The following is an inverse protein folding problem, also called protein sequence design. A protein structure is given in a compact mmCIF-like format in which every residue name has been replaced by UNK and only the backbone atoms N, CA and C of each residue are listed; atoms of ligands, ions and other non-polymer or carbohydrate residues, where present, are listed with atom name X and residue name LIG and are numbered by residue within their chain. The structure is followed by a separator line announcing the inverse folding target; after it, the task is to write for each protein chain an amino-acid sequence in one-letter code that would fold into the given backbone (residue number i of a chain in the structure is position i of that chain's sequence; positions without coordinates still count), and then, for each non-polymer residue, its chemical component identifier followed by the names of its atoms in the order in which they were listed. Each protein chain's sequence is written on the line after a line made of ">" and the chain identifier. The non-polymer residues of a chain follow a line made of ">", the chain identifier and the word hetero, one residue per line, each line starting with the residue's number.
data_IF_831565792277
#
_entry.id   IF_831565792277
#
_cell.length_a   1.000
_cell.length_b   1.000
_cell.length_c   1.000
_cell.angle_alpha   90.00
_cell.angle_beta   90.00
_cell.angle_gamma   90.00
#
_symmetry.space_group_name_H-M   'P 1'
#
loop_
_entity.id
_entity.type
_entity.pdbx_description
1 polymer ?
#
# COMPACT_ATOMS: atom_id res chain seq x y z
N UNK A 1 -21.56 14.72 15.56
CA UNK A 1 -21.99 13.88 16.52
C UNK A 1 -21.83 12.04 15.60
N UNK A 2 -21.23 12.53 14.01
CA UNK A 2 -20.87 11.44 13.63
C UNK A 2 -19.78 10.73 13.32
N UNK A 3 -18.96 11.17 14.30
CA UNK A 3 -17.54 10.72 14.54
C UNK A 3 -17.14 9.65 15.60
N UNK A 4 -18.35 9.14 16.16
CA UNK A 4 -17.90 8.24 17.08
C UNK A 4 -18.15 6.33 16.79
N UNK A 5 -18.31 6.61 15.23
CA UNK A 5 -19.07 5.02 14.86
C UNK A 5 -18.21 4.24 14.33
N UNK A 6 -17.01 4.88 14.09
CA UNK A 6 -15.88 4.25 13.36
C UNK A 6 -15.38 3.32 14.22
N UNK A 7 -14.96 3.39 15.03
CA UNK A 7 -13.82 2.56 16.13
C UNK A 7 -14.91 2.01 17.28
N UNK A 8 -15.73 2.23 17.53
CA UNK A 8 -17.07 1.58 18.71
C UNK A 8 -17.23 -0.04 17.73
N UNK A 9 -17.64 -0.13 16.65
CA UNK A 9 -18.10 -0.95 15.85
C UNK A 9 -17.12 -2.30 16.20
N UNK A 10 -15.99 -1.85 16.16
CA UNK A 10 -14.99 -3.21 16.59
C UNK A 10 -15.20 -3.43 18.43
N UNK A 11 -15.51 -2.54 18.80
CA UNK A 11 -15.33 -3.40 20.46
C UNK A 11 -16.33 -3.76 21.52
N UNK A 12 -17.20 -3.80 20.28
CA UNK A 12 -18.72 -4.15 21.05
C UNK A 12 -19.52 -5.50 20.81
N UNK A 13 -18.73 -6.39 20.02
CA UNK A 13 -18.90 -7.15 19.61
C UNK A 13 -19.45 -8.72 19.85
N UNK A 14 -19.67 -8.47 21.37
CA UNK A 14 -20.02 -10.17 22.33
C UNK A 14 -20.29 -10.02 23.32
N UNK A 15 -21.50 -10.05 23.46
CA UNK A 15 -22.90 -10.53 24.64
C UNK A 15 -23.88 -11.39 24.01
N UNK A 16 -23.57 -12.99 24.49
CA UNK A 16 -24.20 -13.86 24.29
C UNK A 16 -26.14 -13.79 23.65
N UNK A 17 -26.52 -14.45 22.90
CA UNK A 17 -27.47 -15.44 22.77
C UNK A 17 -27.28 -16.37 21.40
N UNK A 18 -27.51 -17.29 22.00
CA UNK A 18 -27.93 -18.60 21.04
C UNK A 18 -29.05 -19.34 20.39
N UNK A 19 -29.21 -19.16 19.03
CA UNK A 19 -29.94 -20.73 18.87
C UNK A 19 -29.81 -21.24 17.45
N UNK A 20 -29.41 -22.21 17.31
CA UNK A 20 -30.23 -23.26 16.23
C UNK A 20 -30.13 -22.52 14.80
N UNK A 21 -29.13 -24.39 13.81
CA UNK A 21 -29.47 -24.61 12.70
C UNK A 21 -29.89 -24.01 11.41
N UNK A 22 -29.10 -24.26 10.57
CA UNK A 22 -29.48 -25.22 9.11
C UNK A 22 -29.29 -24.19 8.05
N UNK A 23 -28.86 -24.87 6.74
CA UNK A 23 -28.94 -24.83 5.65
C UNK A 23 -27.53 -23.93 4.73
N UNK A 24 -26.77 -24.36 4.26
CA UNK A 24 -26.40 -25.20 3.30
C UNK A 24 -27.68 -24.75 1.96
N UNK A 25 -26.94 -23.61 1.15
CA UNK A 25 -26.62 -24.48 -0.71
C UNK A 25 -25.40 -23.67 -1.33
N UNK A 26 -24.57 -24.23 -2.06
CA UNK A 26 -23.73 -23.95 -3.04
C UNK A 26 -24.35 -23.41 -4.16
N UNK A 27 -24.28 -23.05 -4.83
CA UNK A 27 -23.94 -22.69 -6.59
C UNK A 27 -23.26 -22.30 -7.47
N UNK A 28 -22.34 -22.68 -8.41
CA UNK A 28 -20.83 -22.76 -9.32
C UNK A 28 -21.73 -22.49 -10.53
N UNK A 29 -20.68 -21.88 -11.51
CA UNK A 29 -20.21 -21.51 -12.35
C UNK A 29 -21.49 -21.73 -13.69
N UNK A 30 -21.22 -20.78 -15.20
CA UNK A 30 -20.48 -21.14 -16.06
C UNK A 30 -21.36 -20.07 -17.32
N UNK A 31 -20.93 -19.20 -17.69
CA UNK A 31 -19.95 -19.54 -19.59
C UNK A 31 -20.66 -18.67 -19.98
N UNK A 32 -20.44 -18.01 -21.35
CA UNK A 32 -20.18 -18.64 -22.57
C UNK A 32 -19.33 -17.04 -23.34
N UNK A 33 -18.23 -18.04 -24.38
CA UNK A 33 -17.54 -17.55 -25.49
C UNK A 33 -18.09 -16.16 -26.30
N UNK A 34 -18.05 -15.77 -27.07
CA UNK A 34 -18.13 -15.66 -28.38
C UNK A 34 -16.35 -14.69 -29.09
N UNK A 35 -15.89 -15.19 -30.07
CA UNK A 35 -14.43 -14.55 -31.14
C UNK A 35 -14.78 -15.32 -32.20
N UNK A 36 -13.78 -13.44 -33.23
CA UNK A 36 -13.66 -13.44 -34.52
C UNK A 36 -14.60 -12.87 -35.08
N UNK A 37 -13.95 -12.30 -36.88
CA UNK A 37 -12.80 -11.77 -36.91
C UNK A 37 -12.78 -11.17 -38.22
N UNK A 38 -11.55 -10.54 -38.71
CA UNK A 38 -11.33 -10.12 -40.07
C UNK A 38 -11.94 -8.50 -40.51
N UNK A 39 -10.58 -7.35 -40.74
CA UNK A 39 -9.55 -7.48 -41.75
C UNK A 39 -10.45 -7.45 -43.06
N UNK A 40 -10.20 -6.52 -43.99
CA UNK A 40 -9.22 -5.50 -44.35
C UNK A 40 -9.49 -4.28 -45.77
N UNK A 41 -8.24 -3.96 -46.09
CA UNK A 41 -7.87 -3.01 -47.66
C UNK A 41 -8.83 -1.70 -47.74
N UNK A 42 -7.69 -0.73 -47.94
CA UNK A 42 -7.58 0.26 -49.23
C UNK A 42 -7.69 0.42 -50.60
N UNK A 43 -7.75 1.43 -51.02
CA UNK A 43 -6.45 2.55 -51.25
C UNK A 43 -7.00 3.57 -51.52
N UNK A 44 -6.26 4.82 -51.48
CA UNK A 44 -5.46 5.74 -52.50
C UNK A 44 -6.21 6.56 -53.06
N UNK A 45 -5.97 8.32 -52.91
CA UNK A 45 -5.44 9.17 -53.88
C UNK A 45 -4.62 10.37 -53.09
N UNK A 46 -3.54 10.20 -54.03
CA UNK A 46 -2.68 11.75 -53.98
C UNK A 46 -3.55 13.04 -54.40
N UNK A 47 -2.53 14.00 -54.12
CA UNK A 47 -1.99 14.78 -54.82
C UNK A 47 -1.17 16.11 -53.87
N UNK A 48 0.00 16.54 -54.76
CA UNK A 48 1.11 17.04 -54.20
C UNK A 48 0.50 18.34 -54.01
N UNK A 49 1.29 19.72 -52.83
CA UNK A 49 2.02 20.79 -53.33
C UNK A 49 2.71 21.12 -52.31
N UNK A 50 4.21 21.42 -52.82
CA UNK A 50 4.90 22.32 -52.01
C UNK A 50 4.62 23.99 -51.51
N UNK A 51 4.70 24.51 -50.50
CA UNK A 51 4.91 25.43 -50.34
C UNK A 51 5.91 25.88 -48.72
N UNK A 52 7.08 26.69 -48.01
CA UNK A 52 7.68 26.92 -47.48
C UNK A 52 7.56 28.14 -46.74
N UNK A 53 7.90 27.72 -45.14
CA UNK A 53 8.18 28.81 -44.01
C UNK A 53 7.68 29.24 -43.39
N UNK A 54 7.76 30.20 -42.30
CA UNK A 54 7.99 29.50 -40.67
C UNK A 54 7.67 30.70 -39.71
N UNK A 55 6.22 30.56 -39.32
CA UNK A 55 6.37 31.37 -37.79
C UNK A 55 4.79 30.80 -36.96
N UNK A 56 5.42 30.60 -35.90
CA UNK A 56 4.12 30.70 -34.94
C UNK A 56 4.96 30.23 -33.32
N UNK A 57 5.39 31.32 -32.32
CA UNK A 57 4.90 31.30 -31.58
C UNK A 57 4.99 30.00 -30.37
N UNK A 58 6.22 29.81 -29.32
CA UNK A 58 6.43 29.42 -28.20
C UNK A 58 5.85 29.85 -27.13
N UNK A 59 4.55 29.65 -27.29
CA UNK A 59 3.92 29.76 -25.56
C UNK A 59 4.13 29.36 -24.86
N UNK A 60 5.15 29.36 -24.00
CA UNK A 60 5.22 29.24 -22.74
C UNK A 60 3.97 28.74 -21.70
N UNK A 61 4.23 27.40 -21.44
CA UNK A 61 2.80 27.16 -20.37
C UNK A 61 3.12 27.57 -19.20
N UNK A 62 1.78 28.12 -18.66
CA UNK A 62 1.65 28.99 -17.10
C UNK A 62 2.27 27.80 -16.22
N UNK A 63 2.75 27.95 -15.35
CA UNK A 63 3.48 27.65 -14.01
C UNK A 63 2.33 25.89 -13.57
N UNK A 64 1.13 26.29 -13.59
CA UNK A 64 0.23 25.47 -13.42
C UNK A 64 -0.10 23.74 -13.95
N UNK A 65 0.13 24.40 -15.34
CA UNK A 65 -0.26 23.66 -16.79
C UNK A 65 1.01 22.62 -16.75
N UNK A 66 2.30 22.97 -16.12
CA UNK A 66 3.76 21.94 -16.29
C UNK A 66 3.24 21.32 -14.89
N UNK A 67 3.06 22.12 -13.93
CA UNK A 67 2.71 21.04 -12.54
C UNK A 67 2.06 19.90 -13.05
N UNK A 68 0.65 20.08 -13.33
CA UNK A 68 0.10 19.30 -13.93
C UNK A 68 0.26 18.07 -14.86
N UNK A 69 1.06 18.85 -15.91
CA UNK A 69 1.67 17.71 -17.10
C UNK A 69 2.80 16.78 -16.12
N UNK A 70 3.46 17.00 -15.24
CA UNK A 70 4.47 16.37 -14.69
C UNK A 70 3.99 15.74 -14.07
N UNK A 71 3.36 15.82 -13.76
CA UNK A 71 2.62 14.79 -12.31
C UNK A 71 1.83 13.54 -12.94
N UNK A 72 1.12 14.36 -13.92
CA UNK A 72 -0.06 13.31 -14.98
C UNK A 72 1.55 12.25 -15.76
N UNK A 73 2.72 12.70 -16.05
CA UNK A 73 3.73 12.07 -16.54
C UNK A 73 4.07 11.09 -15.52
N UNK A 74 4.72 11.70 -14.27
CA UNK A 74 5.02 10.87 -13.80
C UNK A 74 4.50 9.29 -13.16
N UNK A 75 3.26 9.57 -13.48
CA UNK A 75 2.09 8.48 -12.87
C UNK A 75 1.54 7.66 -14.31
N UNK A 76 1.84 7.90 -15.31
CA UNK A 76 1.59 7.23 -16.23
C UNK A 76 3.41 6.69 -16.82
N UNK A 77 3.71 5.66 -16.41
CA UNK A 77 4.99 5.04 -16.85
C UNK A 77 4.98 4.28 -18.51
N UNK A 78 3.89 5.21 -18.93
CA UNK A 78 3.40 4.49 -20.46
C UNK A 78 4.81 4.57 -21.50
N UNK A 79 5.97 5.70 -21.43
CA UNK A 79 7.23 5.87 -22.04
C UNK A 79 8.53 4.66 -21.45
N UNK A 80 7.56 3.65 -20.92
CA UNK A 80 8.66 2.79 -20.30
C UNK A 80 8.76 1.68 -20.57
N UNK A 81 9.13 1.57 -21.70
CA UNK A 81 9.04 0.30 -22.66
C UNK A 81 9.61 -1.36 -22.10
N UNK A 82 10.69 -1.09 -21.07
CA UNK A 82 11.28 -2.21 -20.09
C UNK A 82 10.40 -2.16 -18.41
N UNK A 83 9.27 -2.53 -18.29
CA UNK A 83 8.40 -2.62 -16.89
C UNK A 83 8.86 -3.90 -16.25
N UNK A 84 9.90 -4.81 -16.56
CA UNK A 84 10.20 -6.22 -16.06
C UNK A 84 10.52 -5.87 -14.50
N UNK A 85 10.78 -4.95 -14.33
CA UNK A 85 11.03 -3.84 -12.90
C UNK A 85 10.06 -3.38 -11.91
N UNK A 86 8.57 -3.58 -12.67
CA UNK A 86 7.74 -2.97 -11.91
C UNK A 86 6.83 -4.29 -11.25
N UNK A 87 6.57 -4.80 -10.53
CA UNK A 87 5.12 -5.06 -10.17
C UNK A 87 3.88 -5.02 -10.01
N UNK A 88 3.09 -4.83 -10.75
CA UNK A 88 1.90 -4.04 -10.53
C UNK A 88 0.47 -4.59 -9.76
N UNK A 89 0.17 -4.29 -8.39
CA UNK A 89 -0.37 -4.84 -7.74
C UNK A 89 -1.88 -4.95 -8.17
N UNK A 90 -1.99 -4.65 -9.35
CA UNK A 90 -3.13 -4.68 -10.33
C UNK A 90 -3.18 -6.24 -11.18
N UNK A 91 -4.17 -6.95 -11.79
CA UNK A 91 -4.01 -8.07 -12.28
C UNK A 91 -3.98 -7.42 -14.07
N UNK A 92 -3.03 -8.21 -14.67
CA UNK A 92 -2.27 -7.77 -15.88
C UNK A 92 -3.12 -6.83 -16.79
N UNK A 93 -4.55 -7.25 -16.69
CA UNK A 93 -5.88 -7.21 -17.86
C UNK A 93 -6.63 -6.10 -16.97
N UNK A 94 -6.47 -5.37 -16.06
CA UNK A 94 -6.75 -4.18 -15.78
C UNK A 94 -6.10 -2.79 -16.41
N UNK A 95 -7.54 -2.24 -16.85
CA UNK A 95 -7.25 -1.15 -17.21
C UNK A 95 -6.69 0.06 -16.33
N UNK A 96 -5.40 0.44 -16.14
CA UNK A 96 -4.97 1.28 -15.46
C UNK A 96 -4.95 2.55 -15.75
N UNK A 97 -5.76 2.76 -16.58
CA UNK A 97 -6.49 4.20 -17.35
C UNK A 97 -8.10 4.03 -17.56
N UNK A 98 -8.47 4.30 -16.32
CA UNK A 98 -10.19 4.74 -16.42
C UNK A 98 -10.15 5.86 -17.51
N UNK A 99 -10.03 5.94 -18.26
CA UNK A 99 -11.17 7.41 -18.96
C UNK A 99 -12.10 8.01 -17.78
N UNK A 100 -11.29 8.59 -16.85
CA UNK A 100 -12.10 9.32 -15.89
C UNK A 100 -12.97 10.19 -16.99
N UNK A 101 -14.75 10.20 -17.06
CA UNK A 101 -15.58 10.93 -17.56
C UNK A 101 -15.22 12.01 -16.24
N UNK A 102 -15.35 13.24 -17.08
CA UNK A 102 -15.33 14.59 -16.31
C UNK A 102 -16.29 14.66 -15.09
N UNK A 103 -16.46 13.93 -14.49
CA UNK A 103 -16.98 14.22 -12.81
C UNK A 103 -16.41 15.35 -12.70
N UNK A 104 -17.02 16.57 -12.36
CA UNK A 104 -15.90 17.48 -11.56
C UNK A 104 -15.63 17.34 -10.42
N UNK A 105 -14.99 17.31 -10.00
CA UNK A 105 -13.99 16.66 -8.75
C UNK A 105 -14.35 18.16 -8.00
N UNK A 106 -15.10 17.99 -7.12
CA UNK A 106 -15.30 19.02 -5.87
C UNK A 106 -13.66 20.17 -5.58
N UNK A 107 -13.46 20.89 -5.80
CA UNK A 107 -12.68 21.78 -5.37
C UNK A 107 -12.57 21.90 -3.70
N UNK A 108 -11.75 20.92 -3.12
CA UNK A 108 -11.73 20.71 -2.30
C UNK A 108 -10.51 22.18 -1.72
N UNK A 109 -10.59 22.62 -0.28
CA UNK A 109 -9.30 23.30 -0.12
C UNK A 109 -8.27 22.12 0.70
N UNK A 110 -6.89 22.02 0.85
CA UNK A 110 -5.99 21.18 1.28
C UNK A 110 -5.88 21.82 2.88
N UNK A 111 -6.04 23.08 3.07
CA UNK A 111 -6.23 23.81 4.58
C UNK A 111 -7.16 23.26 5.76
N UNK A 112 -8.02 22.48 4.46
CA UNK A 112 -9.29 21.96 5.51
C UNK A 112 -9.74 20.29 5.74
N UNK A 113 -8.53 19.75 4.98
CA UNK A 113 -8.97 18.45 5.07
C UNK A 113 -7.33 17.60 5.73
N UNK A 114 -7.54 16.02 5.83
CA UNK A 114 -5.94 15.53 6.43
C UNK A 114 -5.89 14.15 5.61
N UNK A 115 -4.69 13.65 5.27
CA UNK A 115 -4.30 12.89 4.85
C UNK A 115 -3.60 11.68 6.10
N UNK A 116 -4.24 10.47 6.40
CA UNK A 116 -3.78 10.00 7.47
C UNK A 116 -2.34 8.87 6.91
N UNK A 117 -1.02 9.36 6.80
CA UNK A 117 -0.21 8.56 6.37
C UNK A 117 0.47 7.48 7.74
N UNK A 118 0.66 6.19 7.22
CA UNK A 118 1.02 4.78 8.12
C UNK A 118 2.38 4.88 7.84
N UNK A 119 3.76 4.56 8.77
CA UNK A 119 4.56 3.93 8.09
C UNK A 119 4.97 2.92 8.00
N UNK A 120 5.61 2.09 7.32
CA UNK A 120 6.18 0.46 7.27
C UNK A 120 7.29 -0.41 8.24
N UNK A 121 7.21 -1.36 8.19
CA UNK A 121 8.53 -1.76 9.48
C UNK A 121 9.71 -1.10 9.60
N UNK A 122 10.22 -1.68 10.76
CA UNK A 122 11.58 -0.98 10.88
C UNK A 122 11.67 0.56 11.81
N UNK A 123 10.38 1.00 12.25
CA UNK A 123 10.27 2.12 13.02
C UNK A 123 10.20 2.06 14.25
N UNK A 124 10.50 0.94 14.72
CA UNK A 124 10.12 0.60 15.95
C UNK A 124 10.85 -0.04 16.63
N UNK A 125 11.36 0.79 18.13
CA UNK A 125 12.43 0.44 18.98
C UNK A 125 11.42 0.02 20.64
N UNK A 126 12.30 -0.94 21.53
CA UNK A 126 11.83 -1.00 22.30
C UNK A 126 11.77 0.16 23.25
N UNK A 127 10.72 -0.37 24.15
CA UNK A 127 10.08 1.30 25.03
C UNK A 127 9.19 2.40 24.48
N UNK A 128 9.27 2.14 22.94
CA UNK A 128 8.63 3.47 22.04
C UNK A 128 7.24 3.83 22.25
N UNK A 129 6.92 2.58 22.79
CA UNK A 129 5.15 2.52 22.86
C UNK A 129 4.67 2.93 24.42
N UNK A 130 5.63 3.36 25.34
CA UNK A 130 5.42 3.66 26.50
C UNK A 130 4.76 4.94 26.36
N UNK A 131 5.11 6.25 25.34
CA UNK A 131 4.07 7.03 25.46
C UNK A 131 2.96 7.00 25.21
N UNK A 132 2.15 6.34 24.33
CA UNK A 132 1.07 5.95 24.13
C UNK A 132 0.01 5.19 25.63
N UNK A 133 0.76 4.64 26.26
CA UNK A 133 -0.13 4.02 27.53
C UNK A 133 -0.14 4.40 28.75
N UNK A 134 -0.46 5.83 28.10
CA UNK A 134 -1.34 6.77 28.77
C UNK A 134 -2.35 7.30 28.71
N UNK A 135 -2.76 7.00 27.51
CA UNK A 135 -4.14 6.48 26.52
C UNK A 135 -4.97 5.14 27.36
N UNK A 136 -5.95 5.06 27.84
CA UNK A 136 -6.37 3.81 28.30
C UNK A 136 -6.90 2.93 27.13
N UNK A 137 -7.28 3.79 25.66
CA UNK A 137 -7.69 2.54 24.49
C UNK A 137 -6.06 1.97 24.30
N UNK A 138 -5.31 2.38 24.05
CA UNK A 138 -4.23 2.29 23.63
C UNK A 138 -3.40 0.91 24.56
N UNK A 139 -3.73 0.69 25.69
CA UNK A 139 -3.76 -0.22 26.41
C UNK A 139 -4.69 -1.49 25.76
N UNK A 140 -6.01 -1.35 26.00
CA UNK A 140 -7.26 -2.04 25.29
C UNK A 140 -6.50 -2.66 23.87
N UNK A 141 -6.29 -1.81 22.97
CA UNK A 141 -5.52 -2.03 21.76
C UNK A 141 -4.05 -3.47 22.08
N UNK A 142 -3.42 -3.57 22.61
CA UNK A 142 -2.52 -4.21 22.75
C UNK A 142 -3.10 -5.38 23.65
N UNK A 143 -3.94 -5.29 24.78
CA UNK A 143 -5.06 -6.41 25.52
C UNK A 143 -5.10 -7.32 24.73
N UNK A 144 -6.22 -6.80 23.73
CA UNK A 144 -6.61 -7.49 22.91
C UNK A 144 -6.49 -8.02 21.57
N UNK A 145 -4.86 -7.90 21.48
CA UNK A 145 -4.32 -8.23 20.14
C UNK A 145 -3.05 -9.14 20.81
N UNK A 146 -2.82 -9.06 22.30
CA UNK A 146 -2.17 -10.60 23.07
C UNK A 146 -3.16 -11.52 22.90
N UNK A 147 -4.03 -11.40 22.86
CA UNK A 147 -5.48 -12.84 23.07
C UNK A 147 -5.69 -13.17 21.78
N UNK A 148 -5.51 -12.49 20.53
CA UNK A 148 -5.48 -12.97 19.59
C UNK A 148 -4.19 -13.60 19.14
N UNK A 149 -3.14 -12.57 19.64
CA UNK A 149 -1.37 -13.30 19.13
C UNK A 149 -0.72 -14.68 20.11
N UNK A 150 -1.42 -14.81 20.74
CA UNK A 150 -1.25 -15.86 22.03
C UNK A 150 0.33 -15.93 22.56
N UNK A 151 0.57 -14.65 22.71
CA UNK A 151 1.85 -13.97 23.62
C UNK A 151 1.55 -11.95 23.22
N UNK A 152 2.48 -12.13 24.74
CA UNK A 152 2.62 -10.86 25.30
C UNK A 152 3.18 -9.43 24.09
N UNK A 153 2.73 -9.12 23.78
CA UNK A 153 3.43 -8.32 22.32
C UNK A 153 4.25 -6.75 23.11
N UNK A 154 2.88 -6.46 24.05
CA UNK A 154 3.24 -5.32 24.64
C UNK A 154 4.44 -5.44 25.63
N UNK A 155 4.12 -7.10 26.48
CA UNK A 155 5.67 -6.73 27.17
C UNK A 155 7.20 -6.67 26.30
N UNK A 156 7.03 -7.27 25.24
CA UNK A 156 8.14 -7.64 24.02
C UNK A 156 8.53 -5.74 23.23
N UNK A 157 7.41 -5.41 23.64
CA UNK A 157 7.76 -3.42 22.95
C UNK A 157 8.31 -2.54 23.83
N UNK A 158 8.25 -3.08 25.65
CA UNK A 158 8.22 -2.25 26.56
C UNK A 158 9.84 -2.70 27.12
N UNK A 159 10.07 -3.95 27.04
CA UNK A 159 10.78 -4.86 27.80
C UNK A 159 11.87 -5.64 27.10
N UNK A 160 11.38 -6.43 26.03
CA UNK A 160 11.94 -7.67 25.55
C UNK A 160 13.66 -7.21 24.92
N UNK A 161 14.42 -8.18 24.15
CA UNK A 161 15.72 -7.94 23.64
C UNK A 161 14.97 -6.59 22.29
N UNK A 162 15.24 -6.38 21.76
CA UNK A 162 15.36 -5.30 20.52
C UNK A 162 15.63 -6.71 19.61
N UNK A 163 16.45 -7.42 19.39
CA UNK A 163 16.77 -8.43 18.58
C UNK A 163 15.40 -9.42 18.13
N UNK A 164 14.98 -9.73 19.15
CA UNK A 164 13.48 -10.39 19.19
C UNK A 164 12.71 -9.33 18.53
N UNK A 165 11.90 -8.01 19.00
CA UNK A 165 11.29 -7.11 18.59
C UNK A 165 11.44 -7.03 17.15
N UNK A 166 13.11 -7.04 16.32
CA UNK A 166 13.45 -6.81 15.14
C UNK A 166 13.09 -7.74 13.99
N UNK A 167 12.48 -8.72 14.60
CA UNK A 167 12.36 -10.38 14.11
C UNK A 167 10.70 -9.64 13.39
N UNK A 168 10.92 -10.01 11.76
CA UNK A 168 9.75 -9.82 11.43
C UNK A 168 7.71 -10.03 11.77
N UNK A 169 8.49 -11.78 12.41
CA UNK A 169 6.96 -11.89 12.87
C UNK A 169 6.33 -11.05 13.60
N UNK A 170 7.37 -10.26 15.12
CA UNK A 170 7.00 -9.91 15.66
C UNK A 170 6.70 -7.96 15.85
N UNK A 171 7.84 -7.63 14.91
CA UNK A 171 8.24 -6.66 14.54
C UNK A 171 6.59 -6.10 13.77
N UNK A 172 5.87 -6.45 12.55
CA UNK A 172 4.72 -6.53 12.20
C UNK A 172 3.85 -5.81 12.78
N UNK A 173 3.22 -7.33 13.44
CA UNK A 173 2.12 -6.95 14.97
C UNK A 173 2.80 -5.21 15.69
N UNK A 174 3.80 -5.72 15.97
CA UNK A 174 3.91 -4.26 16.94
C UNK A 174 4.31 -2.75 16.25
N UNK A 175 4.58 -2.85 14.74
CA UNK A 175 4.65 -1.41 14.03
C UNK A 175 3.10 -0.84 14.00
N UNK A 176 2.04 -2.28 13.59
CA UNK A 176 0.39 -1.80 13.21
C UNK A 176 0.25 -1.13 14.51
N UNK A 177 -0.06 -1.98 15.77
CA UNK A 177 -0.43 -1.60 17.19
C UNK A 177 0.49 -0.75 17.52
N UNK A 178 1.46 -0.10 17.59
CA UNK A 178 2.11 1.06 17.97
C UNK A 178 1.29 2.32 16.72
N UNK A 179 1.29 2.47 15.62
CA UNK A 179 0.01 3.34 14.77
C UNK A 179 -0.98 3.31 15.23
N UNK A 180 -1.76 2.20 16.02
CA UNK A 180 -3.22 2.77 16.19
C UNK A 180 -2.83 3.00 17.39
N UNK A 181 -1.86 2.76 18.45
CA UNK A 181 -1.36 3.34 19.56
C UNK A 181 -1.28 4.71 19.51
N UNK A 182 -0.61 5.02 18.43
CA UNK A 182 -0.53 6.94 18.18
C UNK A 182 -1.24 7.64 17.52
N UNK A 183 -2.98 6.43 17.36
CA UNK A 183 -4.31 7.69 16.40
C UNK A 183 -4.94 7.63 18.17
N UNK A 184 -4.76 6.53 19.07
CA UNK A 184 -5.66 7.57 20.46
C UNK A 184 -4.77 8.77 21.05
N UNK A 185 -3.65 8.59 20.84
CA UNK A 185 -3.07 9.86 20.89
C UNK A 185 -3.62 10.94 20.29
N UNK A 186 -3.61 10.88 19.15
CA UNK A 186 -4.03 11.62 18.19
C UNK A 186 -4.97 11.98 18.56
N UNK A 187 -6.18 11.27 18.86
CA UNK A 187 -7.47 11.73 19.13
C UNK A 187 -7.94 12.68 20.56
N UNK A 188 -7.16 12.99 21.22
CA UNK A 188 -7.10 13.46 22.17
C UNK A 188 -6.76 14.83 22.19
N UNK A 189 -5.19 14.93 21.49
CA UNK A 189 -4.48 15.91 21.52
C UNK A 189 -5.01 16.79 19.96
N UNK A 190 -5.45 16.43 18.86
CA UNK A 190 -6.04 16.50 17.62
C UNK A 190 -7.42 16.35 17.07
N UNK A 191 -8.20 15.89 18.20
CA UNK A 191 -9.44 15.69 17.21
C UNK A 191 -9.89 16.12 15.89
N UNK A 192 -9.87 17.30 15.50
CA UNK A 192 -10.34 17.76 14.08
C UNK A 192 -9.89 16.77 12.94
N UNK A 193 -8.42 16.19 13.22
CA UNK A 193 -7.61 15.37 12.28
C UNK A 193 -8.71 14.35 11.62
N UNK A 194 -9.40 13.85 12.63
CA UNK A 194 -10.68 12.71 12.56
C UNK A 194 -11.55 13.16 11.83
N UNK A 195 -12.17 13.99 11.58
CA UNK A 195 -13.19 14.89 11.18
C UNK A 195 -13.18 15.35 9.70
N UNK A 196 -11.94 16.05 9.60
CA UNK A 196 -11.53 15.96 8.17
C UNK A 196 -10.66 15.48 7.64
N UNK A 197 -10.41 14.39 7.98
CA UNK A 197 -9.83 12.82 7.24
C UNK A 197 -10.12 12.83 6.12
N UNK A 198 -10.05 12.70 4.93
CA UNK A 198 -10.48 12.61 3.43
C UNK A 198 -9.86 11.17 2.64
N UNK A 199 -8.64 10.94 3.15
CA UNK A 199 -8.32 9.78 2.82
C UNK A 199 -6.81 9.34 4.16
N UNK A 200 -6.66 8.07 3.96
CA UNK A 200 -5.81 6.90 4.41
C UNK A 200 -4.81 6.39 3.78
N UNK A 201 -3.41 6.37 3.79
CA UNK A 201 -2.28 5.35 2.82
C UNK A 201 -1.62 5.18 3.62
N UNK A 202 -0.58 4.17 3.45
CA UNK A 202 0.51 3.70 4.39
C UNK A 202 1.74 2.54 3.59
N UNK A 203 3.01 2.50 3.77
CA UNK A 203 3.88 2.07 3.18
C UNK A 203 3.97 0.78 3.53
N UNK A 204 4.06 -0.43 2.57
CA UNK A 204 4.22 -1.95 2.59
C UNK A 204 3.11 -2.08 3.53
N UNK A 205 3.78 -2.22 5.26
CA UNK A 205 2.99 -2.56 6.26
C UNK A 205 1.94 -1.97 6.46
N UNK A 206 2.33 -0.33 6.59
CA UNK A 206 1.31 0.28 6.94
C UNK A 206 0.20 0.71 6.24
N UNK A 207 0.17 0.12 4.91
CA UNK A 207 -1.23 0.03 4.21
C UNK A 207 -1.98 -1.16 4.77
N UNK A 208 -2.09 -2.12 5.62
CA UNK A 208 -2.77 -2.89 6.83
C UNK A 208 -3.44 -2.01 7.59
N UNK A 209 -2.25 -1.30 8.54
CA UNK A 209 -2.76 0.26 9.55
C UNK A 209 -4.12 1.26 8.69
N UNK A 210 -3.78 1.37 7.34
CA UNK A 210 -4.32 1.97 6.85
C UNK A 210 -5.98 1.82 6.99
N UNK A 211 -6.01 0.91 6.46
CA UNK A 211 -7.42 -0.98 6.17
C UNK A 211 -7.94 -1.00 7.79
N UNK A 212 -7.40 -0.92 8.63
CA UNK A 212 -8.12 -1.21 10.17
C UNK A 212 -8.57 0.44 10.55
N UNK A 213 -7.77 1.41 10.01
CA UNK A 213 -8.25 2.61 10.04
C UNK A 213 -9.45 3.34 9.73
N UNK A 214 -9.57 3.07 8.58
CA UNK A 214 -10.78 3.27 7.58
C UNK A 214 -12.17 2.60 7.54
N UNK A 215 -12.00 1.31 8.34
CA UNK A 215 -12.64 0.34 8.98
C UNK A 215 -12.78 -0.73 8.02
N UNK A 216 -12.30 -0.43 7.07
CA UNK A 216 -12.54 -1.86 6.07
C UNK A 216 -11.32 -3.19 6.19
N UNK A 217 -10.88 -2.96 7.27
CA UNK A 217 -10.81 -4.36 8.16
C UNK A 217 -10.92 -3.88 9.13
N UNK A 218 -11.69 -5.24 9.57
CA UNK A 218 -12.09 -5.11 11.42
C UNK A 218 -10.33 -5.06 12.09
N UNK A 219 -10.43 -4.61 13.55
CA UNK A 219 -9.05 -4.75 14.17
C UNK A 219 -8.27 -6.23 14.32
N UNK A 220 -9.15 -7.14 14.73
CA UNK A 220 -9.27 -8.12 15.10
C UNK A 220 -9.11 -9.23 13.81
N UNK A 221 -9.44 -9.00 12.64
CA UNK A 221 -9.22 -9.83 11.31
C UNK A 221 -7.46 -8.77 10.78
N UNK A 222 -7.54 -7.42 10.84
CA UNK A 222 -6.22 -6.68 10.96
C UNK A 222 -5.07 -7.19 11.49
N UNK A 223 -5.19 -7.78 12.73
CA UNK A 223 -3.71 -8.66 13.75
C UNK A 223 -3.49 -9.66 13.33
N UNK A 224 -5.33 -10.31 12.91
CA UNK A 224 -4.34 -11.78 12.03
C UNK A 224 -3.63 -11.78 11.25
N UNK A 225 -4.63 -10.95 10.44
CA UNK A 225 -3.48 -10.82 8.88
C UNK A 225 -1.84 -10.45 8.84
N UNK A 226 -2.10 -9.61 9.61
CA UNK A 226 -0.57 -8.81 10.08
C UNK A 226 0.72 -10.32 10.79
N UNK A 227 -0.43 -10.72 11.30
CA UNK A 227 0.57 -12.09 12.35
C UNK A 227 0.86 -12.90 11.09
N UNK A 228 -0.12 -13.38 10.20
CA UNK A 228 0.17 -14.51 9.38
C UNK A 228 1.31 -13.57 8.02
N UNK A 229 1.06 -12.75 7.40
CA UNK A 229 2.00 -12.01 6.90
C UNK A 229 3.44 -12.17 7.47
N UNK A 230 3.60 -11.45 8.64
CA UNK A 230 4.84 -11.33 9.59
C UNK A 230 4.87 -12.88 9.73
N UNK A 231 5.21 -14.06 10.03
CA UNK A 231 5.42 -15.38 9.85
C UNK A 231 5.79 -15.67 8.65
N UNK A 232 4.80 -15.80 7.62
CA UNK A 232 5.25 -16.22 6.46
C UNK A 232 6.41 -15.73 5.47
N UNK A 233 6.69 -14.60 5.66
CA UNK A 233 7.73 -13.22 5.43
C UNK A 233 9.05 -13.82 6.38
N UNK A 234 8.38 -14.44 7.55
CA UNK A 234 10.16 -14.81 8.03
C UNK A 234 10.43 -16.15 8.16
N UNK A 235 9.50 -17.02 7.67
CA UNK A 235 9.60 -18.40 7.27
C UNK A 235 10.41 -18.25 5.81
N UNK A 236 10.14 -17.71 5.16
CA UNK A 236 10.91 -16.98 3.60
C UNK A 236 11.87 -16.45 3.87
N UNK A 237 12.34 -15.69 4.80
CA UNK A 237 13.93 -15.30 5.03
C UNK A 237 15.18 -16.19 5.35
N UNK A 238 14.04 -17.16 6.12
CA UNK A 238 14.94 -18.05 7.03
C UNK A 238 15.27 -19.27 6.11
N UNK A 239 14.30 -19.60 4.59
CA UNK A 239 14.63 -20.40 4.33
C UNK A 239 15.50 -19.93 2.77
N UNK A 240 15.47 -18.71 2.41
CA UNK A 240 16.12 -18.37 1.69
C UNK A 240 17.50 -16.77 2.52
N UNK A 241 18.58 -17.00 2.28
CA UNK A 241 19.42 -15.78 2.23
C UNK A 241 18.90 -14.60 1.03
N UNK A 242 18.62 -13.67 1.98
CA UNK A 242 18.22 -12.49 0.93
C UNK A 242 18.45 -11.17 1.25
N UNK A 243 18.14 -10.16 1.12
CA UNK A 243 18.77 -8.84 0.89
C UNK A 243 18.18 -7.74 0.51
N UNK A 244 17.69 -6.42 0.75
CA UNK A 244 17.89 -5.16 0.16
C UNK A 244 18.37 -4.10 0.08
N UNK A 245 18.48 -3.54 -1.07
CA UNK A 245 19.52 -2.30 -0.43
C UNK A 245 18.28 -0.71 -1.31
N UNK A 246 18.38 0.23 -0.58
CA UNK A 246 18.32 1.41 -1.19
C UNK A 246 19.25 1.95 -1.80
N UNK A 247 19.04 2.08 -3.56
CA UNK A 247 19.83 3.00 -4.08
C UNK A 247 19.41 4.16 -4.80
N UNK A 248 20.36 5.12 -4.49
CA UNK A 248 19.68 6.23 -5.07
C UNK A 248 20.66 6.26 -6.55
N UNK A 249 19.54 7.28 -7.70
CA UNK A 249 19.98 6.84 -9.21
C UNK A 249 19.50 8.26 -10.08
N UNK A 250 20.18 8.60 -11.05
CA UNK A 250 19.45 9.38 -11.66
C UNK A 250 18.37 9.19 -12.66
N UNK A 251 17.83 10.18 -13.18
CA UNK A 251 16.77 9.37 -14.12
C UNK A 251 16.98 9.03 -15.56
N UNK A 252 18.31 8.61 -15.83
CA UNK A 252 18.68 8.30 -16.87
C UNK A 252 19.45 6.91 -16.59
N UNK A 253 19.15 6.23 -14.92
CA UNK A 253 19.97 5.24 -14.71
C UNK A 253 19.53 3.86 -14.96
N UNK A 254 20.16 3.24 -15.54
CA UNK A 254 19.75 2.11 -16.10
C UNK A 254 19.97 0.81 -14.94
N UNK A 255 18.60 0.45 -14.13
CA UNK A 255 18.70 -0.04 -13.27
C UNK A 255 18.35 -1.44 -13.64
N UNK A 256 17.92 -1.75 -14.49
CA UNK A 256 17.18 -2.93 -15.25
C UNK A 256 18.84 -3.69 -15.75
N UNK A 257 20.02 -2.78 -16.99
CA UNK A 257 21.26 -3.62 -17.00
C UNK A 257 22.19 -4.16 -15.93
N UNK A 258 22.41 -2.57 -14.56
CA UNK A 258 22.72 -2.79 -13.47
C UNK A 258 22.23 -4.25 -12.70
N UNK A 259 20.80 -4.95 -12.37
CA UNK A 259 20.86 -5.80 -11.85
C UNK A 259 20.99 -6.97 -13.15
N UNK A 260 21.04 -7.10 -14.46
CA UNK A 260 21.81 -7.91 -15.31
C UNK A 260 23.50 -8.25 -14.74
N UNK A 261 23.94 -7.12 -14.80
CA UNK A 261 25.16 -7.49 -14.43
C UNK A 261 25.90 -8.02 -13.06
N UNK A 262 24.59 -7.05 -11.64
CA UNK A 262 24.87 -8.06 -10.79
C UNK A 262 24.59 -9.41 -10.71
N UNK A 263 23.50 -10.06 -11.56
CA UNK A 263 23.34 -11.25 -11.44
C UNK A 263 24.83 -12.13 -12.40
N UNK A 264 25.08 -11.74 -13.19
CA UNK A 264 26.09 -12.33 -13.78
C UNK A 264 27.59 -12.15 -13.00
N UNK A 265 27.61 -10.90 -12.32
CA UNK A 265 28.63 -10.99 -11.20
C UNK A 265 28.43 -12.34 -10.26
N UNK A 266 27.47 -12.52 -9.83
CA UNK A 266 26.74 -13.56 -8.74
C UNK A 266 27.04 -14.99 -9.36
N UNK A 267 26.90 -15.13 -11.01
CA UNK A 267 27.23 -16.43 -11.38
C UNK A 267 28.81 -16.85 -11.32
N UNK A 268 29.37 -15.99 -11.88
CA UNK A 268 30.89 -16.16 -11.86
C UNK A 268 31.85 -16.11 -10.47
N UNK A 269 30.99 -15.58 -9.42
CA UNK A 269 31.59 -15.40 -8.15
C UNK A 269 31.24 -16.98 -7.44
N UNK A 270 30.00 -18.34 -8.58
CA UNK A 270 29.77 -19.52 -7.49
C UNK A 270 28.16 -19.21 -6.75
N UNK A 271 27.75 -18.26 -7.03
CA UNK A 271 25.95 -18.42 -6.53
C UNK A 271 25.60 -19.20 -7.54
N UNK A 272 24.58 -20.57 -7.23
CA UNK A 272 24.12 -21.16 -8.27
C UNK A 272 22.76 -20.73 -9.31
N UNK A 273 21.84 -19.80 -7.93
CA UNK A 273 20.83 -19.16 -8.92
C UNK A 273 20.67 -17.71 -8.22
N UNK A 274 21.46 -17.08 -8.51
CA UNK A 274 21.24 -15.75 -7.96
C UNK A 274 19.61 -14.85 -8.46
N UNK A 275 19.23 -14.32 -7.82
CA UNK A 275 18.12 -13.50 -8.38
C UNK A 275 18.62 -11.54 -7.99
N UNK A 276 18.43 -10.80 -8.35
CA UNK A 276 18.81 -9.35 -8.55
C UNK A 276 17.52 -8.60 -9.11
N UNK A 277 16.68 -8.04 -8.59
CA UNK A 277 15.46 -7.19 -8.88
C UNK A 277 16.25 -5.94 -8.87
#
# INVERSE_FOLDING_TARGET
>A
MFSVMMLQRALFGKTVHGLSRLLTSSRVSKFSDSVSAKEDDSPSNTDESQNKSPTSDIETPTGEENVARLVKEAATYSDVKDTSWSTSPYPADVPTSVEEEKVAKPKIDPLETCIVLFPGQGTIKVGSVQRYLRFPQARELFEMANEILDFDLLKLCLKGPQEKLDQTRFNQPATVLTSLAALERLREERPRVFDTCVAAAGYSLGELTALIFSGALTFEDGVRLVSVRGNAMQYASEKSPQGMMSVYCAPDAKLSEACKDAQKWALDNGVEEPVCQ
#
